data_IF_622081966438
#
_entry.id   IF_622081966438
#
_cell.length_a   1.000
_cell.length_b   1.000
_cell.length_c   1.000
_cell.angle_alpha   90.00
_cell.angle_beta   90.00
_cell.angle_gamma   90.00
#
_symmetry.space_group_name_H-M   'P 1'
#
loop_
_entity.id
_entity.type
_entity.pdbx_description
1 polymer ?
#
# COMPACT_ATOMS: atom_id res chain seq x y z
N UNK A 1 -2.12 8.95 5.11
CA UNK A 1 -0.46 8.45 5.21
C UNK A 1 -0.27 8.20 3.92
N UNK A 2 0.78 8.61 3.32
CA UNK A 2 1.71 8.18 1.52
C UNK A 2 2.26 7.55 1.96
N UNK A 3 2.08 6.95 0.71
CA UNK A 3 3.42 5.65 0.08
C UNK A 3 3.74 5.66 -1.53
N UNK A 4 4.09 4.50 -1.61
CA UNK A 4 4.90 4.41 -2.70
C UNK A 4 3.91 3.03 -3.51
N UNK A 5 2.92 2.83 -3.21
CA UNK A 5 2.39 1.60 -3.84
C UNK A 5 2.33 1.86 -4.98
N UNK A 6 1.62 3.01 -5.71
CA UNK A 6 1.64 3.13 -6.96
C UNK A 6 3.33 3.26 -7.73
N UNK A 7 3.89 3.50 -7.65
CA UNK A 7 5.35 3.41 -7.91
C UNK A 7 5.36 2.07 -8.21
N UNK A 8 5.50 1.45 -7.04
CA UNK A 8 6.29 -0.27 -6.78
C UNK A 8 5.32 -0.77 -8.24
N UNK A 9 4.22 -0.35 -7.55
CA UNK A 9 3.16 -1.55 -8.63
C UNK A 9 3.20 -0.99 -10.45
N UNK A 10 3.48 0.68 -10.48
CA UNK A 10 3.66 0.52 -12.11
C UNK A 10 5.51 -0.17 -12.70
N UNK A 11 6.16 0.04 -11.55
CA UNK A 11 7.58 -0.40 -11.78
C UNK A 11 7.48 -1.79 -12.54
N UNK A 12 6.66 -2.72 -11.73
CA UNK A 12 6.51 -4.32 -11.75
C UNK A 12 5.19 -4.59 -12.90
N UNK A 13 4.80 -3.80 -13.34
CA UNK A 13 3.53 -3.82 -14.14
C UNK A 13 2.28 -4.64 -14.10
N UNK A 14 2.01 -4.12 -12.40
CA UNK A 14 0.89 -4.62 -11.80
C UNK A 14 -0.15 -3.54 -12.16
N UNK A 15 -1.62 -4.49 -12.34
CA UNK A 15 -2.67 -3.00 -11.88
C UNK A 15 -3.06 -3.32 -10.68
N UNK A 16 -4.01 -2.32 -10.29
CA UNK A 16 -4.43 -2.33 -9.15
C UNK A 16 -5.41 -3.20 -8.81
N UNK A 17 -6.10 -3.97 -9.65
CA UNK A 17 -7.39 -5.15 -9.55
C UNK A 17 -5.96 -6.15 -9.07
N UNK A 18 -5.20 -6.61 -9.55
CA UNK A 18 -4.37 -7.86 -9.42
C UNK A 18 -3.72 -7.19 -8.25
N UNK A 19 -3.13 -6.39 -7.97
CA UNK A 19 -2.44 -6.08 -6.63
C UNK A 19 -3.74 -6.18 -5.17
N UNK A 20 -5.15 -5.82 -5.44
CA UNK A 20 -6.50 -6.11 -4.78
C UNK A 20 -6.55 -8.22 -4.93
N UNK A 21 -6.52 -8.43 -6.13
CA UNK A 21 -6.79 -9.72 -5.68
C UNK A 21 -5.80 -10.65 -4.55
N UNK A 22 -3.94 -10.13 -5.22
CA UNK A 22 -3.10 -10.51 -4.57
C UNK A 22 -2.95 -10.59 -2.74
N UNK A 23 -3.80 -9.36 -2.49
CA UNK A 23 -3.69 -9.38 -1.01
C UNK A 23 -5.27 -9.31 -0.49
N UNK A 24 -6.17 -9.83 -1.25
CA UNK A 24 -7.55 -10.08 -0.95
C UNK A 24 -8.09 -8.79 -0.72
N UNK A 25 -8.13 -8.20 -1.38
CA UNK A 25 -9.09 -6.51 -0.64
C UNK A 25 -9.45 -6.35 -2.38
N UNK A 26 -10.41 -5.12 -1.82
CA UNK A 26 -11.37 -5.12 -3.50
C UNK A 26 -10.10 -3.96 -4.25
N UNK A 27 -10.50 -3.34 -5.26
CA UNK A 27 -9.49 -2.40 -6.08
C UNK A 27 -9.70 -1.19 -5.58
N UNK A 28 -11.04 -1.02 -5.15
CA UNK A 28 -11.14 0.23 -4.32
C UNK A 28 -10.98 0.77 -3.28
N UNK A 29 -10.15 -0.44 -2.58
CA UNK A 29 -9.20 -0.13 -1.73
C UNK A 29 -7.67 0.46 -2.04
N UNK A 30 -7.50 -0.67 -2.88
CA UNK A 30 -6.18 -0.18 -3.37
C UNK A 30 -5.98 1.14 -3.80
N UNK A 31 -7.33 1.98 -4.42
CA UNK A 31 -7.25 2.89 -4.92
C UNK A 31 -7.50 4.32 -3.97
N UNK A 32 -8.18 3.81 -2.78
CA UNK A 32 -8.20 4.96 -1.69
C UNK A 32 -6.71 4.64 -0.48
N UNK A 33 -5.94 3.29 -0.76
CA UNK A 33 -4.49 3.14 -0.22
C UNK A 33 -3.94 4.72 -1.08
N UNK A 34 -3.67 4.95 -2.13
CA UNK A 34 -2.50 4.83 -3.00
C UNK A 34 -3.31 6.40 -2.94
N UNK A 35 -4.30 6.95 -2.76
CA UNK A 35 -4.63 8.18 -2.94
C UNK A 35 -4.41 9.23 -1.52
N UNK A 36 -3.59 7.87 -0.24
CA UNK A 36 -3.84 8.62 0.65
C UNK A 36 -4.78 8.64 1.78
N UNK A 37 -6.08 8.41 1.25
CA UNK A 37 -6.98 8.23 2.16
C UNK A 37 -7.86 7.34 3.07
N UNK A 38 -6.96 6.25 3.02
CA UNK A 38 -7.15 5.46 4.07
C UNK A 38 -5.69 4.56 4.39
N UNK A 39 -5.97 4.49 5.71
CA UNK A 39 -4.36 3.97 6.66
C UNK A 39 -4.72 2.39 6.56
N UNK A 40 -3.84 1.31 5.89
CA UNK A 40 -3.95 0.26 5.92
C UNK A 40 -3.79 -0.40 7.50
N UNK A 41 -4.26 -1.38 7.50
CA UNK A 41 -4.02 -2.47 8.81
C UNK A 41 -2.90 -2.87 8.39
N UNK A 42 -2.08 -3.72 9.36
CA UNK A 42 -0.71 -3.81 9.83
C UNK A 42 -0.56 -4.91 9.32
N UNK A 43 -1.68 -5.71 9.14
CA UNK A 43 -1.88 -6.91 8.03
C UNK A 43 -1.91 -7.19 6.61
N UNK A 44 -2.90 -5.44 6.34
CA UNK A 44 -2.56 -5.02 5.31
C UNK A 44 -1.34 -4.66 4.63
N UNK A 45 -0.59 -4.01 5.29
CA UNK A 45 0.70 -3.29 4.75
C UNK A 45 1.56 -4.56 4.68
N UNK A 46 1.55 -6.01 5.67
CA UNK A 46 2.52 -6.48 5.73
C UNK A 46 2.38 -7.18 4.24
N UNK A 47 1.16 -7.54 4.08
CA UNK A 47 1.14 -8.56 2.49
C UNK A 47 1.29 -7.88 1.63
N UNK A 48 1.34 -6.36 1.60
CA UNK A 48 1.33 -5.53 0.05
C UNK A 48 3.30 -5.37 0.23
N UNK A 49 3.31 -5.25 1.45
CA UNK A 49 5.37 -5.03 1.35
C UNK A 49 5.46 -6.79 1.01
N UNK A 50 4.87 -8.37 1.10
CA UNK A 50 5.84 -9.32 0.84
C UNK A 50 5.01 -9.04 -0.24
N UNK A 51 4.17 -8.71 -0.78
CA UNK A 51 4.35 -8.58 -2.86
C UNK A 51 4.99 -7.91 -3.60
N UNK A 52 5.58 -6.95 -2.94
CA UNK A 52 6.72 -6.63 -4.02
C UNK A 52 8.16 -6.80 -3.07
N UNK A 53 8.25 -7.93 -2.08
CA UNK A 53 9.54 -7.90 -1.54
C UNK A 53 10.31 -7.00 -0.78
N UNK A 54 9.54 -6.18 -0.31
CA UNK A 54 9.93 -4.62 0.59
C UNK A 54 9.60 -4.59 2.20
N UNK A 55 10.48 -4.15 2.25
CA UNK A 55 9.94 -3.67 3.60
C UNK A 55 8.64 -2.72 3.75
N UNK A 56 8.04 -2.31 5.21
CA UNK A 56 7.03 -1.75 5.09
C UNK A 56 7.13 -0.46 5.41
N UNK A 57 8.48 -0.15 5.65
CA UNK A 57 9.34 1.43 5.71
C UNK A 57 9.49 1.76 4.48
N UNK A 58 9.20 0.60 3.44
CA UNK A 58 9.71 0.91 2.13
C UNK A 58 8.57 1.54 1.31
N UNK A 59 7.90 1.23 1.96
CA UNK A 59 6.58 1.59 0.86
C UNK A 59 5.60 2.48 1.73
N UNK A 60 5.40 2.67 3.38
CA UNK A 60 4.35 3.47 3.99
C UNK A 60 5.74 4.25 4.45
N UNK A 61 5.00 5.88 3.80
CA UNK A 61 5.92 7.30 4.58
C UNK A 61 4.94 7.52 5.44
N UNK A 62 5.40 7.65 7.25
CA UNK A 62 4.87 8.04 8.15
C UNK A 62 5.17 10.21 8.36
N UNK A 63 4.41 10.72 8.45
CA UNK A 63 4.60 12.04 8.98
C UNK A 63 4.35 12.22 10.05
N UNK A 64 4.90 13.55 10.47
CA UNK A 64 4.91 13.73 11.89
C UNK A 64 3.05 13.48 12.04
N UNK A 65 2.28 14.11 11.40
CA UNK A 65 1.14 13.55 11.71
C UNK A 65 0.61 12.31 12.55
N UNK A 66 0.94 11.68 11.30
CA UNK A 66 0.73 9.51 11.84
C UNK A 66 1.44 9.23 12.87
N UNK A 67 2.45 9.91 13.21
CA UNK A 67 3.70 9.82 15.01
C UNK A 67 2.86 10.57 15.88
N UNK A 68 2.13 11.21 15.80
CA UNK A 68 1.32 11.41 17.09
C UNK A 68 0.04 11.02 17.22
N UNK A 69 -0.28 10.33 16.46
CA UNK A 69 -1.51 9.57 17.19
C UNK A 69 -0.90 8.20 17.68
#
# INVERSE_FOLDING_TARGET
>A
MQNKIQELRKAKKVTQSELADAVSVTRQTIISLENGKYNASLILAHKIAQFFGVSMEEIFIFDQEDENL
#
